data_IF_153203960571
#
_entry.id   IF_153203960571
#
_cell.length_a   1.000
_cell.length_b   1.000
_cell.length_c   1.000
_cell.angle_alpha   90.00
_cell.angle_beta   90.00
_cell.angle_gamma   90.00
#
_symmetry.space_group_name_H-M   'P 1'
#
loop_
_entity.id
_entity.type
_entity.pdbx_description
1 polymer ?
#
# COMPACT_ATOMS: atom_id res chain seq x y z
N UNK A 1 -6.56 -31.90 2.62
CA UNK A 1 -5.76 -30.84 2.01
C UNK A 1 -5.51 -31.23 0.29
N UNK A 2 -5.67 -30.34 -0.38
CA UNK A 2 -5.43 -30.82 -1.43
C UNK A 2 -4.40 -30.63 -2.11
N UNK A 3 -3.51 -31.79 -2.99
CA UNK A 3 -2.29 -32.11 -3.15
C UNK A 3 -1.76 -30.73 -3.73
N UNK A 4 -0.82 -29.90 -3.78
CA UNK A 4 -0.36 -28.94 -4.82
C UNK A 4 0.39 -29.44 -5.76
N UNK A 5 0.47 -29.14 -7.25
CA UNK A 5 1.47 -29.46 -8.24
C UNK A 5 2.46 -28.52 -8.12
N UNK A 6 3.48 -28.26 -9.01
CA UNK A 6 4.33 -27.52 -9.51
C UNK A 6 3.78 -26.15 -9.09
N UNK A 7 4.98 -25.58 -8.56
CA UNK A 7 5.18 -24.02 -8.38
C UNK A 7 4.74 -23.23 -10.38
N UNK A 8 3.82 -22.35 -10.73
CA UNK A 8 4.27 -21.71 -11.61
C UNK A 8 4.30 -20.36 -12.01
N UNK A 9 3.56 -19.95 -10.87
CA UNK A 9 4.08 -17.98 -10.81
C UNK A 9 3.95 -17.86 -9.24
N UNK A 10 4.58 -17.15 -9.27
CA UNK A 10 4.96 -16.19 -7.85
C UNK A 10 4.75 -14.45 -7.82
N UNK A 11 3.67 -14.04 -7.39
CA UNK A 11 4.09 -12.38 -6.66
C UNK A 11 4.73 -12.17 -5.19
N UNK A 12 5.43 -11.46 -5.17
CA UNK A 12 5.63 -11.01 -4.17
C UNK A 12 5.84 -9.51 -4.39
N UNK A 13 4.82 -8.87 -3.00
CA UNK A 13 4.78 -7.25 -2.29
C UNK A 13 5.30 -7.64 -1.30
N UNK A 14 6.07 -6.36 -1.14
CA UNK A 14 7.09 -5.93 0.08
C UNK A 14 6.90 -4.38 0.37
N UNK A 15 6.73 -4.27 1.34
CA UNK A 15 6.44 -2.79 1.66
C UNK A 15 7.06 -2.44 3.16
N UNK A 16 7.91 -1.32 3.21
CA UNK A 16 9.07 -0.74 3.92
C UNK A 16 8.60 0.59 4.43
N UNK A 17 7.98 0.65 5.35
CA UNK A 17 8.33 2.11 5.87
C UNK A 17 9.91 2.58 6.43
N UNK A 18 9.90 4.04 6.00
CA UNK A 18 11.57 4.22 6.75
C UNK A 18 11.00 5.91 7.39
N UNK A 19 11.85 5.88 8.35
CA UNK A 19 11.62 7.39 8.82
C UNK A 19 12.01 8.22 7.85
N UNK A 20 11.52 9.22 7.15
CA UNK A 20 11.91 10.32 6.39
C UNK A 20 12.55 11.36 6.95
N UNK A 21 12.45 12.50 6.74
CA UNK A 21 12.95 14.39 7.11
C UNK A 21 11.76 15.30 8.16
N UNK A 22 12.32 15.67 9.21
CA UNK A 22 11.21 16.32 10.25
C UNK A 22 10.11 15.21 10.27
N UNK A 23 9.15 15.64 10.43
CA UNK A 23 7.57 14.85 10.79
C UNK A 23 7.04 13.48 9.25
N UNK A 24 7.92 13.14 8.91
CA UNK A 24 7.41 12.51 7.43
C UNK A 24 8.10 11.18 7.40
N UNK A 25 7.20 10.10 6.86
CA UNK A 25 8.02 8.67 6.75
C UNK A 25 8.10 8.45 5.08
N UNK A 26 9.00 7.33 4.75
CA UNK A 26 9.03 7.32 3.46
C UNK A 26 8.39 5.90 3.56
N UNK A 27 7.20 5.77 2.24
CA UNK A 27 6.77 3.97 2.15
C UNK A 27 7.59 3.66 0.78
N UNK A 28 8.26 3.06 0.78
CA UNK A 28 8.98 1.92 -0.58
C UNK A 28 7.45 0.51 -0.41
N UNK A 29 7.37 0.21 -1.72
CA UNK A 29 6.68 -0.83 -1.97
C UNK A 29 7.11 -1.53 -3.27
N UNK A 30 7.29 -2.75 -3.03
CA UNK A 30 8.09 -3.26 -4.30
C UNK A 30 6.93 -4.64 -4.49
N UNK A 31 6.29 -4.69 -5.94
CA UNK A 31 5.89 -5.95 -6.49
C UNK A 31 7.09 -6.39 -7.30
N UNK A 32 7.27 -8.09 -7.80
CA UNK A 32 7.61 -8.70 -8.07
C UNK A 32 6.94 -9.66 -8.64
N UNK A 33 6.89 -9.91 -9.94
CA UNK A 33 6.12 -11.05 -10.73
C UNK A 33 7.07 -12.37 -10.87
N UNK A 34 7.14 -13.55 -10.66
CA UNK A 34 7.99 -14.41 -11.73
C UNK A 34 7.04 -15.57 -12.14
N UNK A 35 7.19 -15.68 -13.45
CA UNK A 35 6.60 -16.69 -13.87
C UNK A 35 8.00 -17.92 -14.08
N UNK A 36 7.53 -19.27 -13.80
CA UNK A 36 8.44 -19.99 -13.03
C UNK A 36 8.28 -20.91 -13.99
N UNK A 37 7.70 -21.23 -14.98
CA UNK A 37 7.63 -22.44 -16.09
C UNK A 37 7.68 -21.53 -17.55
N UNK A 38 7.87 -22.10 -17.83
CA UNK A 38 8.44 -22.02 -19.79
C UNK A 38 6.67 -22.01 -20.32
N UNK A 39 6.30 -20.79 -20.93
CA UNK A 39 5.04 -20.34 -21.42
C UNK A 39 4.98 -20.16 -23.10
N UNK A 40 3.75 -19.86 -23.52
CA UNK A 40 3.62 -19.78 -24.92
C UNK A 40 2.87 -18.64 -25.53
N UNK A 41 2.92 -17.82 -26.43
CA UNK A 41 2.35 -16.48 -26.67
C UNK A 41 1.54 -17.50 -28.10
N UNK A 42 0.32 -16.91 -27.99
CA UNK A 42 -0.55 -17.33 -29.39
C UNK A 42 0.24 -17.26 -30.30
N UNK A 43 1.37 -16.70 -30.50
CA UNK A 43 2.49 -16.90 -32.27
C UNK A 43 3.05 -17.69 -32.25
N UNK A 44 3.61 -18.28 -30.61
CA UNK A 44 4.02 -20.10 -31.13
C UNK A 44 5.42 -19.64 -30.45
N UNK A 45 5.92 -18.20 -30.10
CA UNK A 45 7.08 -17.92 -29.52
C UNK A 45 6.79 -18.64 -27.94
N UNK A 46 8.12 -18.88 -27.16
CA UNK A 46 8.29 -19.79 -26.19
C UNK A 46 9.05 -17.89 -25.02
N UNK A 47 8.23 -18.12 -23.81
CA UNK A 47 8.93 -17.32 -22.80
C UNK A 47 9.03 -18.27 -21.72
N UNK A 48 10.89 -18.05 -21.74
CA UNK A 48 11.04 -19.02 -20.39
C UNK A 48 11.01 -18.40 -18.95
N UNK A 49 10.98 -19.36 -18.17
CA UNK A 49 11.14 -18.47 -16.59
C UNK A 49 11.57 -17.56 -16.46
N UNK A 50 10.97 -16.43 -15.66
CA UNK A 50 11.63 -15.10 -15.62
C UNK A 50 11.16 -14.23 -14.95
N UNK A 51 11.62 -12.66 -14.52
CA UNK A 51 10.54 -11.43 -14.04
C UNK A 51 9.69 -11.29 -14.81
N UNK A 52 8.11 -11.36 -14.68
CA UNK A 52 7.51 -10.51 -16.17
C UNK A 52 7.12 -9.20 -15.41
N UNK A 53 6.95 -8.51 -14.29
CA UNK A 53 6.74 -7.64 -13.73
C UNK A 53 8.08 -7.04 -12.53
N UNK A 54 8.35 -5.88 -12.51
CA UNK A 54 9.22 -5.46 -11.34
C UNK A 54 9.05 -3.95 -10.76
N UNK A 55 7.87 -3.07 -10.41
CA UNK A 55 7.39 -2.34 -10.28
C UNK A 55 7.95 -1.91 -8.46
N UNK A 56 8.31 -0.55 -8.58
CA UNK A 56 8.54 -0.20 -7.39
C UNK A 56 7.84 1.33 -7.04
N UNK A 57 7.12 1.50 -5.80
CA UNK A 57 6.76 3.20 -5.51
C UNK A 57 7.39 3.91 -4.09
N UNK A 58 7.37 4.65 -4.45
CA UNK A 58 7.94 5.18 -3.17
C UNK A 58 6.75 6.80 -2.60
N UNK A 59 7.11 6.60 -1.91
CA UNK A 59 5.79 7.99 -1.41
C UNK A 59 6.68 8.21 0.20
N UNK A 60 6.60 9.85 -0.31
CA UNK A 60 6.69 10.70 1.33
C UNK A 60 5.30 10.73 1.82
N UNK A 61 5.59 10.96 3.04
CA UNK A 61 4.22 10.93 3.71
C UNK A 61 4.31 12.19 4.88
N UNK A 62 3.61 13.27 5.24
CA UNK A 62 3.47 13.83 6.34
C UNK A 62 2.43 14.11 7.15
N UNK A 63 2.22 14.36 8.39
CA UNK A 63 1.64 14.77 9.05
C UNK A 63 0.60 14.32 9.62
N UNK A 64 -0.47 14.77 10.34
CA UNK A 64 -1.71 13.58 10.74
C UNK A 64 -2.19 13.07 10.31
N UNK A 65 -2.78 13.62 8.87
CA UNK A 65 -3.76 13.43 7.84
C UNK A 65 -2.99 12.27 7.08
N UNK A 66 -1.55 12.14 6.90
CA UNK A 66 -0.81 11.35 6.56
C UNK A 66 -1.04 11.75 4.81
N UNK A 67 -0.54 12.80 4.58
CA UNK A 67 -0.48 13.61 3.14
C UNK A 67 0.32 12.93 1.87
N UNK A 68 0.34 12.46 1.36
CA UNK A 68 1.46 12.62 0.13
C UNK A 68 1.99 13.66 -0.64
N UNK A 69 3.60 13.50 -0.01
CA UNK A 69 4.27 15.31 -0.39
C UNK A 69 4.76 14.86 -1.43
N UNK A 70 5.44 13.55 -1.61
CA UNK A 70 5.70 13.06 -3.21
C UNK A 70 5.90 11.58 -3.32
N UNK A 71 5.72 11.25 -4.66
CA UNK A 71 5.27 9.63 -4.87
C UNK A 71 6.46 9.91 -6.30
N UNK A 72 7.68 9.05 -6.23
CA UNK A 72 8.18 8.13 -7.41
C UNK A 72 7.72 6.87 -7.67
N UNK A 73 7.93 6.42 -9.24
CA UNK A 73 7.41 5.26 -9.45
C UNK A 73 8.46 4.90 -10.71
N UNK A 74 8.84 3.59 -10.64
CA UNK A 74 9.71 3.06 -11.02
C UNK A 74 9.00 1.70 -11.74
N UNK A 75 9.37 0.96 -13.29
CA UNK A 75 9.25 -0.23 -13.67
C UNK A 75 9.82 -0.51 -14.42
N UNK A 76 11.00 -1.30 -13.35
CA UNK A 76 12.28 -2.41 -14.03
C UNK A 76 11.87 -3.46 -14.65
N UNK A 77 11.00 -3.49 -15.00
CA UNK A 77 10.73 -4.84 -15.97
C UNK A 77 8.89 -4.70 -16.31
N UNK A 78 8.45 -4.98 -17.28
CA UNK A 78 7.44 -4.58 -17.93
C UNK A 78 7.26 -6.02 -18.78
N UNK A 79 6.24 -6.20 -18.84
CA UNK A 79 6.12 -7.41 -20.74
C UNK A 79 5.94 -6.14 -21.81
N UNK A 80 5.53 -5.26 -21.82
CA UNK A 80 5.43 -4.39 -23.30
C UNK A 80 5.44 -3.19 -22.33
N UNK A 81 6.84 -2.66 -23.31
CA UNK A 81 7.14 -1.44 -23.48
C UNK A 81 5.98 -0.22 -23.31
N UNK A 82 4.48 -0.43 -23.95
CA UNK A 82 3.58 0.61 -23.67
C UNK A 82 2.81 0.60 -22.05
N UNK A 83 3.33 -0.29 -21.27
CA UNK A 83 3.23 -0.23 -19.69
C UNK A 83 4.19 0.97 -19.07
N UNK A 84 5.47 1.45 -19.41
CA UNK A 84 5.96 2.46 -19.09
C UNK A 84 5.09 4.19 -19.14
N UNK A 85 4.01 3.74 -20.42
CA UNK A 85 2.80 5.00 -20.43
C UNK A 85 2.29 5.28 -19.07
N UNK A 86 2.18 4.82 -18.39
CA UNK A 86 0.91 4.45 -17.39
C UNK A 86 1.96 5.50 -15.52
N UNK A 87 3.26 5.21 -15.66
CA UNK A 87 4.25 5.75 -15.01
C UNK A 87 3.53 6.89 -14.45
N UNK A 88 3.36 8.21 -15.15
CA UNK A 88 2.89 9.47 -14.76
C UNK A 88 1.52 9.60 -13.81
N UNK A 89 0.84 8.80 -13.99
CA UNK A 89 -0.30 8.81 -13.65
C UNK A 89 -0.61 8.15 -12.02
N UNK A 90 0.59 8.09 -11.43
CA UNK A 90 0.70 8.24 -9.86
C UNK A 90 0.83 9.32 -9.40
N UNK A 91 1.16 10.46 -10.29
CA UNK A 91 1.71 12.42 -9.97
C UNK A 91 0.37 12.67 -9.06
N UNK A 92 -0.69 12.19 -9.84
CA UNK A 92 -2.10 12.45 -9.32
C UNK A 92 -2.61 12.47 -8.01
N UNK A 93 -1.39 11.53 -7.28
CA UNK A 93 -1.72 11.21 -5.52
C UNK A 93 -1.22 12.12 -4.47
N UNK A 94 0.00 13.24 -5.57
CA UNK A 94 0.74 14.26 -4.36
C UNK A 94 -0.21 15.18 -4.09
N UNK A 95 -0.68 15.54 -2.44
CA UNK A 95 -1.35 16.12 -2.04
C UNK A 95 -2.49 15.17 -1.08
N UNK A 96 -2.52 14.11 -1.73
CA UNK A 96 -3.91 13.26 -1.37
C UNK A 96 -3.53 13.00 -0.21
N UNK A 97 -4.72 12.90 1.03
CA UNK A 97 -4.73 12.30 2.48
C UNK A 97 -4.72 10.97 2.01
N UNK A 98 -4.17 9.96 3.01
CA UNK A 98 -4.20 8.69 3.22
C UNK A 98 -5.04 8.51 4.34
N UNK A 99 -6.75 8.43 3.78
CA UNK A 99 -7.62 8.27 5.05
C UNK A 99 -8.73 7.26 4.84
N UNK A 100 -9.61 7.04 5.22
CA UNK A 100 -10.65 6.51 4.79
C UNK A 100 -11.54 6.88 3.27
N UNK A 101 -11.61 5.78 2.30
CA UNK A 101 -12.02 6.08 0.91
C UNK A 101 -11.10 6.59 0.42
N UNK A 102 -9.58 6.53 0.68
CA UNK A 102 -8.23 6.44 -0.38
C UNK A 102 -8.18 5.11 -0.98
N UNK A 103 -8.33 4.34 -0.66
CA UNK A 103 -8.05 2.67 -1.74
C UNK A 103 -9.37 3.12 -2.94
N UNK A 104 -10.44 3.11 -2.60
CA UNK A 104 -11.42 3.30 -3.71
C UNK A 104 -11.36 4.55 -4.69
N UNK A 105 -10.43 6.03 -4.50
CA UNK A 105 -10.35 6.73 -5.08
C UNK A 105 -9.10 6.49 -5.33
N UNK A 106 -8.15 5.79 -5.33
CA UNK A 106 -7.27 5.13 -5.91
C UNK A 106 -8.24 3.92 -7.16
N UNK A 107 -8.52 3.01 -7.15
CA UNK A 107 -9.04 2.24 -7.96
C UNK A 107 -10.51 3.23 -8.95
N UNK A 108 -10.40 4.42 -9.01
CA UNK A 108 -11.45 5.37 -9.93
C UNK A 108 -10.26 5.85 -10.44
N UNK A 109 -9.30 6.88 -9.86
CA UNK A 109 -8.16 7.12 -10.95
C UNK A 109 -7.50 6.85 -11.61
N UNK A 110 -7.03 5.25 -11.49
CA UNK A 110 -5.94 4.59 -12.15
C UNK A 110 -6.36 3.25 -12.46
N UNK A 111 -8.22 2.21 -12.21
CA UNK A 111 -7.83 1.24 -12.58
C UNK A 111 -8.83 1.33 -14.19
N UNK A 112 -8.56 0.11 -14.23
CA UNK A 112 -8.96 -0.51 -15.80
C UNK A 112 -8.15 0.29 -16.77
N UNK A 113 -8.83 0.91 -17.73
CA UNK A 113 -8.35 1.16 -18.60
C UNK A 113 -7.39 2.95 -18.30
N UNK A 114 -7.76 3.49 -17.27
CA UNK A 114 -7.10 4.24 -16.68
C UNK A 114 -5.53 4.27 -16.15
N UNK A 115 -5.21 3.45 -16.23
CA UNK A 115 -3.57 2.86 -15.49
C UNK A 115 -3.04 1.65 -15.79
N UNK A 116 -2.14 1.70 -14.73
CA UNK A 116 -1.75 -0.02 -14.49
C UNK A 116 -2.48 -1.09 -13.28
N UNK A 117 -2.87 -2.04 -13.62
CA UNK A 117 -3.07 -2.76 -12.54
C UNK A 117 -2.35 -3.12 -11.31
N UNK A 118 -1.23 -3.44 -12.16
CA UNK A 118 -0.22 -3.86 -11.01
C UNK A 118 0.64 -2.47 -9.67
N UNK A 119 0.38 -1.27 -10.36
CA UNK A 119 0.84 0.00 -9.84
C UNK A 119 -1.01 0.12 -8.61
N UNK A 120 -1.83 -0.09 -9.24
CA UNK A 120 -3.46 -0.07 -8.28
C UNK A 120 -2.68 -1.10 -7.49
N UNK A 121 -2.97 -2.13 -7.51
CA UNK A 121 -2.07 -3.12 -6.86
C UNK A 121 -1.37 -2.72 -5.40
N UNK A 122 0.04 -2.63 -6.02
CA UNK A 122 0.66 -1.88 -5.51
C UNK A 122 0.43 -1.13 -4.38
N UNK A 123 0.38 0.08 -4.96
CA UNK A 123 -0.47 1.50 -4.26
C UNK A 123 -1.48 1.26 -3.08
N UNK A 124 -2.56 0.08 -3.58
CA UNK A 124 -3.35 -0.07 -2.60
C UNK A 124 -3.07 -0.67 -1.26
N UNK A 125 -1.87 -1.95 -1.39
CA UNK A 125 -1.71 -2.56 -0.57
C UNK A 125 -0.54 -1.47 0.81
N UNK A 126 0.12 -0.67 -0.36
CA UNK A 126 0.88 0.63 0.47
C UNK A 126 0.24 1.30 1.51
N UNK A 127 -1.09 1.39 1.31
CA UNK A 127 -1.94 2.59 2.13
C UNK A 127 -2.56 1.83 3.54
N UNK A 128 -2.91 0.89 3.53
CA UNK A 128 -2.64 0.48 5.12
C UNK A 128 -1.05 0.11 5.40
N UNK A 129 0.10 0.16 5.48
CA UNK A 129 1.23 0.34 5.75
C UNK A 129 1.87 1.31 5.85
N UNK A 130 1.25 2.45 5.25
CA UNK A 130 1.46 3.78 5.78
C UNK A 130 1.17 4.29 6.87
N UNK A 131 -0.09 3.66 7.49
CA UNK A 131 -0.88 4.17 8.56
C UNK A 131 -0.52 3.66 9.26
N UNK A 132 0.02 2.29 9.19
CA UNK A 132 1.10 1.13 10.39
C UNK A 132 2.48 1.75 10.74
N UNK A 133 2.93 2.22 9.25
CA UNK A 133 4.05 2.71 9.61
C UNK A 133 3.66 4.30 10.37
N UNK A 134 3.33 5.28 9.89
CA UNK A 134 3.45 6.52 10.68
C UNK A 134 2.77 6.89 12.20
N UNK A 135 2.06 5.06 12.45
CA UNK A 135 1.94 4.76 13.63
C UNK A 135 3.00 4.74 14.54
N UNK A 136 4.01 3.46 13.69
CA UNK A 136 5.31 3.07 14.45
C UNK A 136 6.00 4.17 14.63
N UNK A 137 6.14 5.48 13.74
CA UNK A 137 7.31 6.17 14.04
C UNK A 137 7.02 7.31 15.21
N UNK A 138 5.52 7.48 15.64
CA UNK A 138 4.56 8.22 16.52
C UNK A 138 5.02 7.59 18.32
N UNK A 139 4.65 6.36 18.19
CA UNK A 139 4.66 5.96 19.22
C UNK A 139 5.66 5.07 19.74
N UNK A 140 7.33 5.40 19.06
CA UNK A 140 8.53 5.16 19.77
C UNK A 140 9.25 5.08 20.81
N UNK A 141 8.11 6.74 21.38
CA UNK A 141 8.50 7.25 22.93
C UNK A 141 6.88 6.77 23.53
N UNK A 142 7.04 6.99 24.70
CA UNK A 142 5.94 6.83 25.59
C UNK A 142 4.68 7.95 25.53
N UNK A 143 3.78 7.78 25.06
CA UNK A 143 2.28 8.57 24.59
C UNK A 143 1.81 8.81 25.83
N UNK A 144 0.85 9.82 26.41
CA UNK A 144 0.36 9.90 27.20
C UNK A 144 -1.06 9.22 27.04
N UNK A 145 -1.58 8.46 27.44
CA UNK A 145 -3.09 7.34 27.16
C UNK A 145 -4.02 8.13 26.79
N UNK A 146 -4.23 9.32 26.83
CA UNK A 146 -5.40 10.44 26.39
C UNK A 146 -4.65 10.70 25.15
N UNK A 147 -3.91 11.16 24.75
CA UNK A 147 -3.48 11.39 23.44
C UNK A 147 -3.31 10.30 22.49
N UNK A 148 -2.70 9.19 23.12
CA UNK A 148 -2.99 7.56 22.18
C UNK A 148 -4.47 7.24 21.72
N UNK A 149 -5.09 7.97 22.74
CA UNK A 149 -6.38 7.18 22.27
C UNK A 149 -7.30 8.23 20.91
N UNK A 150 -6.91 9.63 21.19
CA UNK A 150 -7.51 10.77 20.77
C UNK A 150 -6.65 9.94 18.99
N UNK A 151 -5.41 10.42 18.98
CA UNK A 151 -4.70 9.90 17.68
C UNK A 151 -5.12 8.65 16.89
N UNK A 152 -5.62 7.15 18.17
CA UNK A 152 -6.11 5.98 17.40
C UNK A 152 -7.42 6.22 16.52
N UNK A 153 -7.92 7.03 17.85
CA UNK A 153 -9.78 6.69 17.17
C UNK A 153 -9.90 7.58 15.52
N UNK A 154 -8.88 8.93 16.10
CA UNK A 154 -8.74 9.48 14.66
C UNK A 154 -8.88 8.93 13.20
N UNK A 155 -7.87 7.78 13.33
CA UNK A 155 -7.30 7.13 12.12
C UNK A 155 -7.84 5.63 12.05
N UNK A 156 -8.45 4.83 12.84
CA UNK A 156 -8.16 3.39 13.21
C UNK A 156 -9.83 3.01 13.50
N UNK A 157 -10.78 3.71 13.39
CA UNK A 157 -12.26 3.81 14.02
C UNK A 157 -12.79 3.21 12.32
N UNK A 158 -13.48 2.08 12.50
CA UNK A 158 -14.44 1.54 11.87
C UNK A 158 -13.30 0.69 10.39
N UNK A 159 -11.95 0.80 10.90
CA UNK A 159 -11.00 0.15 9.33
C UNK A 159 -10.98 -1.13 9.58
N UNK A 160 -11.26 -1.95 10.28
CA UNK A 160 -11.01 -3.12 10.98
C UNK A 160 -12.45 -3.46 11.87
N UNK A 161 -12.59 -5.09 12.08
CA UNK A 161 -13.59 -5.42 12.91
C UNK A 161 -12.94 -5.27 14.09
N UNK A 162 -11.41 -5.05 14.34
CA UNK A 162 -11.21 -5.09 16.02
C UNK A 162 -11.77 -3.38 16.27
N UNK A 163 -11.44 -2.85 15.14
CA UNK A 163 -12.01 -0.96 15.48
C UNK A 163 -12.96 -0.34 15.08
N UNK A 164 -13.99 -1.40 15.44
CA UNK A 164 -15.26 -0.90 14.92
C UNK A 164 -15.97 0.20 16.36
N UNK A 165 -16.72 0.32 15.99
CA UNK A 165 -17.26 1.56 16.82
C UNK A 165 -17.88 0.93 18.19
N UNK A 166 -18.74 0.03 17.70
CA UNK A 166 -19.36 -0.73 18.44
C UNK A 166 -18.89 -1.96 19.22
N UNK A 167 -17.59 -1.99 19.22
CA UNK A 167 -16.74 -2.77 19.41
C UNK A 167 -16.58 -3.14 20.45
N UNK A 168 -16.13 -4.18 21.48
CA UNK A 168 -15.62 -4.07 22.76
C UNK A 168 -13.83 -3.36 22.83
N UNK A 169 -12.79 -3.12 22.07
CA UNK A 169 -12.20 -2.45 22.69
C UNK A 169 -12.71 -0.98 22.54
N UNK A 170 -13.07 -0.32 21.74
CA UNK A 170 -14.06 0.42 21.21
C UNK A 170 -14.88 1.16 22.81
N UNK A 171 -15.53 0.53 23.57
CA UNK A 171 -16.30 0.32 24.01
C UNK A 171 -15.55 0.41 25.64
N UNK A 172 -14.63 -0.03 25.65
CA UNK A 172 -13.52 -0.22 27.02
C UNK A 172 -12.58 0.92 27.22
N UNK A 173 -12.38 1.78 25.81
CA UNK A 173 -11.85 2.57 25.71
C UNK A 173 -12.41 3.95 26.48
N UNK A 174 -14.02 4.04 26.02
CA UNK A 174 -14.97 5.20 26.70
C UNK A 174 -15.03 5.01 27.33
N UNK A 175 -15.50 3.97 27.78
CA UNK A 175 -15.61 3.78 29.64
C UNK A 175 -13.92 4.63 30.50
N UNK A 176 -13.25 4.11 29.83
CA UNK A 176 -11.68 4.69 31.22
C UNK A 176 -11.53 6.18 31.45
N UNK A 177 -12.33 7.07 29.76
CA UNK A 177 -12.61 8.33 29.71
C UNK A 177 -13.24 8.73 30.41
N UNK A 178 -14.11 7.87 30.96
CA UNK A 178 -15.57 9.16 32.10
C UNK A 178 -14.92 8.85 33.70
N UNK A 179 -13.31 8.08 33.88
CA UNK A 179 -12.67 8.12 35.33
C UNK A 179 -11.10 8.86 35.04
#
# INVERSE_FOLDING_TARGET
MNKRGQIIHNRKIDITTYEGTSDSVIVEGILHDERLIETYRPTGETHPPGTVHHMIIRMEIKGAKLVITDIEVEMPTVPYEACLETLDTLHQFKGMPIVAGFTAKVKNLIGGRKGCCHLLSLLTAMAPAAVQGAWSAVIREPVEQKTYVEMAFGRVKNTCWVWREDGPLIKAWREKEKH
#
